data_IF_158439262983
#
_entry.id   IF_158439262983
#
_cell.length_a   1.000
_cell.length_b   1.000
_cell.length_c   1.000
_cell.angle_alpha   90.00
_cell.angle_beta   90.00
_cell.angle_gamma   90.00
#
_symmetry.space_group_name_H-M   'P 1'
#
loop_
_entity.id
_entity.type
_entity.pdbx_description
1 polymer ?
#
# COMPACT_ATOMS: atom_id res chain seq x y z
N UNK A 1 35.84 5.36 3.72
CA UNK A 1 36.01 6.53 3.65
C UNK A 1 36.37 7.26 2.27
N UNK A 2 37.50 8.01 1.98
CA UNK A 2 38.12 8.36 0.81
C UNK A 2 37.09 7.97 -0.48
N UNK A 3 36.75 6.80 -0.91
CA UNK A 3 35.77 6.67 -1.71
C UNK A 3 34.19 7.33 -1.77
N UNK A 4 33.94 7.37 -0.46
CA UNK A 4 32.42 8.29 -0.01
C UNK A 4 32.80 9.94 -0.35
N UNK A 5 33.81 9.78 0.13
CA UNK A 5 34.06 11.73 0.12
C UNK A 5 34.53 12.59 -1.35
N UNK A 6 35.18 11.12 -1.95
CA UNK A 6 35.57 11.76 -3.64
C UNK A 6 34.08 11.37 -4.70
N UNK A 7 33.26 10.83 -3.85
CA UNK A 7 31.92 10.86 -5.01
C UNK A 7 31.41 11.66 -4.41
N UNK A 8 30.21 12.27 -3.27
CA UNK A 8 29.80 12.89 -2.99
C UNK A 8 30.09 14.33 -1.91
N UNK A 9 30.94 14.22 -1.57
CA UNK A 9 31.53 15.11 -1.11
C UNK A 9 31.79 16.69 -1.83
N UNK A 10 31.37 16.54 -3.09
CA UNK A 10 30.94 18.44 -4.32
C UNK A 10 29.49 18.53 -4.04
N UNK A 11 28.78 17.38 -3.44
CA UNK A 11 27.31 17.13 -3.78
C UNK A 11 26.70 17.35 -2.11
N UNK A 12 27.01 17.28 -1.39
CA UNK A 12 26.65 17.56 0.39
C UNK A 12 27.61 18.45 0.75
N UNK A 13 27.69 19.48 1.87
CA UNK A 13 28.02 20.16 2.89
C UNK A 13 28.80 19.31 3.62
N UNK A 14 28.23 18.29 4.45
CA UNK A 14 28.60 17.14 5.85
C UNK A 14 28.19 15.74 5.47
N UNK A 15 29.54 15.34 5.01
CA UNK A 15 29.63 13.61 5.94
C UNK A 15 30.19 13.24 7.29
N UNK A 16 28.98 13.14 7.89
CA UNK A 16 28.39 12.54 9.49
C UNK A 16 28.95 10.77 8.94
N UNK A 17 30.40 10.45 9.85
CA UNK A 17 30.07 9.36 10.67
C UNK A 17 30.43 8.71 11.74
N UNK A 18 29.31 7.82 12.08
CA UNK A 18 29.19 7.85 13.80
C UNK A 18 30.53 7.19 13.88
N UNK A 19 31.23 7.50 15.17
CA UNK A 19 32.70 6.90 15.86
C UNK A 19 32.01 4.90 16.01
N UNK A 20 30.93 4.85 16.37
CA UNK A 20 30.58 3.30 16.61
C UNK A 20 28.81 3.18 15.56
N UNK A 21 29.09 2.78 14.72
CA UNK A 21 28.06 2.63 13.74
C UNK A 21 26.87 1.73 14.09
N UNK A 22 27.91 0.58 14.54
CA UNK A 22 26.39 -0.45 15.10
C UNK A 22 25.86 0.35 16.29
N UNK A 23 26.62 0.69 17.29
CA UNK A 23 25.84 1.73 18.40
C UNK A 23 24.77 2.54 18.09
N UNK A 24 25.07 3.48 16.70
CA UNK A 24 23.82 4.49 15.98
C UNK A 24 23.29 3.59 15.83
N UNK A 25 22.86 2.53 15.34
CA UNK A 25 21.66 1.88 14.62
C UNK A 25 20.97 1.49 15.88
N UNK A 26 21.70 0.80 17.45
CA UNK A 26 20.88 0.26 18.07
C UNK A 26 20.24 1.54 18.69
N UNK A 27 21.35 2.93 19.07
CA UNK A 27 20.80 4.00 19.70
C UNK A 27 19.78 4.37 18.97
N UNK A 28 19.38 4.34 17.56
CA UNK A 28 18.57 4.91 16.96
C UNK A 28 17.05 3.30 16.62
N UNK A 29 16.88 2.88 16.95
CA UNK A 29 16.06 1.61 17.64
C UNK A 29 15.51 1.86 19.01
N UNK A 30 16.51 1.89 19.74
CA UNK A 30 15.77 2.49 20.95
C UNK A 30 14.75 3.59 21.25
N UNK A 31 15.30 4.97 20.79
CA UNK A 31 15.11 5.96 20.46
C UNK A 31 13.56 5.64 19.88
N UNK A 32 13.57 5.19 18.68
CA UNK A 32 12.37 5.02 18.02
C UNK A 32 11.35 4.23 18.65
N UNK A 33 11.98 3.13 19.67
CA UNK A 33 10.77 2.36 20.63
C UNK A 33 10.23 2.68 21.65
N UNK A 34 11.44 4.25 22.01
CA UNK A 34 10.67 5.02 23.55
C UNK A 34 9.40 5.61 22.52
N UNK A 35 9.89 6.03 21.36
CA UNK A 35 8.75 7.37 21.18
C UNK A 35 7.53 6.46 20.62
N UNK A 36 7.84 5.48 20.26
CA UNK A 36 6.09 4.39 20.10
C UNK A 36 5.70 4.12 21.73
N UNK A 37 6.44 3.99 22.92
CA UNK A 37 5.59 4.27 24.37
C UNK A 37 4.51 5.52 24.36
N UNK A 38 5.37 6.66 24.23
CA UNK A 38 4.84 8.20 24.48
C UNK A 38 3.32 7.91 23.77
N UNK A 39 3.65 7.27 21.91
CA UNK A 39 1.80 7.50 21.39
C UNK A 39 0.81 6.71 21.82
N UNK A 40 1.01 5.82 22.78
CA UNK A 40 0.04 4.73 23.28
C UNK A 40 -1.09 5.35 24.05
N UNK A 41 -1.13 6.45 24.55
CA UNK A 41 -1.87 7.30 26.17
C UNK A 41 -2.29 8.09 24.95
N UNK A 42 -1.73 8.47 23.83
CA UNK A 42 -2.68 10.04 23.19
C UNK A 42 -2.78 10.05 21.46
N UNK A 43 -4.20 8.87 21.24
CA UNK A 43 -5.02 8.84 20.25
C UNK A 43 -5.14 10.75 19.23
N UNK A 44 -4.58 11.63 19.87
CA UNK A 44 -4.46 12.67 19.30
C UNK A 44 -3.35 14.04 19.48
N UNK A 45 -1.81 13.75 19.43
CA UNK A 45 -0.98 14.13 19.58
C UNK A 45 -0.34 14.85 18.30
N UNK A 46 -0.33 15.66 17.77
CA UNK A 46 0.22 16.83 16.60
C UNK A 46 1.35 15.51 16.16
N UNK A 47 1.55 15.71 14.98
CA UNK A 47 2.71 15.17 14.12
C UNK A 47 4.16 15.17 14.18
N UNK A 48 4.31 16.53 15.12
CA UNK A 48 5.59 17.00 16.03
C UNK A 48 6.21 16.16 17.00
N UNK A 49 5.70 15.13 17.27
CA UNK A 49 6.24 14.07 18.27
C UNK A 49 6.62 12.95 17.69
N UNK A 50 6.11 12.40 16.51
CA UNK A 50 6.43 11.19 15.68
C UNK A 50 8.19 11.64 15.25
N UNK A 51 9.07 10.36 15.59
CA UNK A 51 10.70 10.27 15.33
C UNK A 51 10.46 10.16 13.61
N UNK A 52 9.02 9.80 12.95
CA UNK A 52 9.29 9.31 11.79
C UNK A 52 7.89 9.99 11.44
N UNK A 53 8.09 11.27 10.65
CA UNK A 53 7.50 11.92 10.13
C UNK A 53 6.33 11.51 8.95
N UNK A 54 7.58 11.50 8.27
CA UNK A 54 7.35 10.41 6.45
C UNK A 54 8.36 10.01 5.96
N UNK A 55 7.93 8.61 5.12
CA UNK A 55 8.43 7.69 4.49
C UNK A 55 8.54 7.71 3.07
N UNK A 56 9.61 7.38 2.51
CA UNK A 56 9.08 7.43 1.01
C UNK A 56 8.85 6.15 0.49
N UNK A 57 7.95 5.41 -0.51
CA UNK A 57 7.63 4.00 -0.62
C UNK A 57 8.62 3.53 -1.21
N UNK A 58 9.06 2.37 -0.95
CA UNK A 58 9.82 1.60 -1.75
C UNK A 58 9.36 0.93 -2.56
N UNK A 59 8.34 0.33 -2.85
CA UNK A 59 7.01 -0.27 -3.55
C UNK A 59 6.25 0.21 -4.05
N UNK A 60 5.64 0.10 -5.43
CA UNK A 60 4.60 1.16 -5.91
C UNK A 60 3.42 -0.27 -5.13
N UNK A 61 2.12 0.00 -4.88
CA UNK A 61 1.04 -0.60 -4.53
C UNK A 61 -0.30 -0.48 -5.02
N UNK A 62 -0.89 -1.40 -5.42
CA UNK A 62 -2.00 -1.46 -6.25
C UNK A 62 -2.78 -2.60 -6.21
N UNK A 63 -4.17 -2.73 -6.37
CA UNK A 63 -4.84 -4.12 -6.42
C UNK A 63 -4.78 -4.79 -7.76
N UNK A 64 -5.24 -5.99 -7.65
CA UNK A 64 -6.32 -6.92 -9.15
C UNK A 64 -7.67 -6.19 -9.02
N UNK A 65 -7.30 -5.87 -10.49
CA UNK A 65 -8.89 -5.59 -10.61
C UNK A 65 -9.37 -6.14 -11.75
N UNK A 66 -10.58 -6.75 -11.90
CA UNK A 66 -11.09 -7.06 -13.46
C UNK A 66 -12.10 -6.67 -14.25
N UNK A 67 -11.85 -5.29 -15.06
CA UNK A 67 -12.78 -4.95 -15.65
C UNK A 67 -12.91 -5.24 -16.83
N UNK A 68 -13.75 -5.01 -18.22
CA UNK A 68 -14.23 -5.59 -19.35
C UNK A 68 -12.84 -5.60 -19.73
N UNK A 69 -12.47 -6.58 -20.94
CA UNK A 69 -12.17 -6.26 -21.60
C UNK A 69 -12.41 -5.63 -23.45
N UNK A 70 -11.45 -4.74 -23.34
CA UNK A 70 -11.90 -3.54 -24.53
C UNK A 70 -10.74 -3.51 -25.98
N UNK A 71 -11.00 -3.27 -27.15
CA UNK A 71 -10.32 -3.25 -28.32
C UNK A 71 -8.77 -2.38 -27.34
N UNK A 72 -7.69 -2.82 -28.18
CA UNK A 72 -6.46 -2.38 -27.41
C UNK A 72 -5.98 -3.27 -26.53
N UNK A 73 -6.90 -4.04 -25.50
CA UNK A 73 -5.97 -4.87 -24.70
C UNK A 73 -5.52 -6.15 -25.33
N UNK A 74 -4.36 -6.72 -25.03
CA UNK A 74 -4.29 -8.17 -25.51
C UNK A 74 -5.12 -9.45 -25.40
N UNK A 75 -5.37 -10.13 -26.55
CA UNK A 75 -6.51 -10.86 -26.96
C UNK A 75 -6.66 -11.90 -25.92
N UNK A 76 -4.81 -12.39 -26.07
CA UNK A 76 -4.33 -13.61 -25.30
C UNK A 76 -4.47 -13.36 -23.33
N UNK A 77 -4.77 -12.26 -23.00
CA UNK A 77 -5.35 -12.29 -21.94
C UNK A 77 -6.76 -12.17 -21.34
N UNK A 78 -7.60 -12.26 -22.76
CA UNK A 78 -9.10 -12.09 -22.55
C UNK A 78 -9.53 -13.46 -21.78
N UNK A 79 -10.20 -13.21 -20.53
CA UNK A 79 -10.91 -14.19 -19.53
C UNK A 79 -12.39 -14.53 -19.84
N UNK A 80 -12.97 -15.28 -19.02
CA UNK A 80 -14.57 -15.63 -19.25
C UNK A 80 -15.06 -14.35 -18.65
N UNK A 81 -16.42 -14.32 -19.95
CA UNK A 81 -17.43 -13.13 -19.44
C UNK A 81 -16.91 -11.80 -20.52
N UNK A 82 -15.84 -12.00 -21.18
CA UNK A 82 -15.16 -10.82 -22.01
C UNK A 82 -14.45 -9.85 -21.16
N UNK A 83 -13.91 -10.77 -19.85
CA UNK A 83 -13.03 -9.16 -18.89
C UNK A 83 -11.60 -9.33 -18.98
N UNK A 84 -10.50 -8.99 -18.29
CA UNK A 84 -9.18 -8.74 -18.14
C UNK A 84 -8.76 -8.57 -16.69
N UNK A 85 -7.83 -9.42 -16.36
CA UNK A 85 -7.25 -8.87 -14.82
C UNK A 85 -6.00 -8.17 -15.17
N UNK A 86 -5.95 -6.83 -14.27
CA UNK A 86 -5.19 -6.08 -14.43
C UNK A 86 -4.52 -5.35 -12.84
N UNK A 87 -3.38 -4.95 -12.75
CA UNK A 87 -3.05 -4.32 -11.62
C UNK A 87 -3.45 -2.80 -11.68
N UNK A 88 -4.12 -2.50 -10.71
CA UNK A 88 -4.67 -1.06 -10.53
C UNK A 88 -3.58 -0.50 -9.47
N UNK A 89 -2.85 0.34 -9.61
CA UNK A 89 -2.13 1.43 -8.84
C UNK A 89 -2.75 2.11 -7.93
N UNK A 90 -2.23 1.64 -6.98
CA UNK A 90 -3.21 2.63 -5.93
C UNK A 90 -2.10 3.64 -5.02
N UNK A 91 -0.75 3.48 -4.44
CA UNK A 91 0.15 4.16 -4.35
C UNK A 91 1.73 3.95 -5.41
N UNK A 92 2.65 4.64 -5.81
CA UNK A 92 3.65 4.96 -6.07
C UNK A 92 4.68 4.65 -5.84
N UNK A 93 6.12 3.90 -6.21
CA UNK A 93 7.61 3.98 -5.28
C UNK A 93 8.35 5.19 -5.96
N UNK A 94 8.99 5.70 -4.55
CA UNK A 94 9.41 6.86 -4.92
C UNK A 94 8.09 8.13 -3.92
N UNK A 95 7.20 7.86 -4.09
CA UNK A 95 6.26 8.72 -3.35
C UNK A 95 6.84 8.65 -1.52
N UNK A 96 7.01 10.24 -1.30
CA UNK A 96 6.79 10.27 0.30
C UNK A 96 5.34 10.80 0.50
N UNK A 97 5.62 9.94 1.54
CA UNK A 97 3.86 9.57 2.34
C UNK A 97 4.17 10.29 3.30
N UNK A 98 3.21 11.03 4.62
CA UNK A 98 3.11 10.94 6.00
C UNK A 98 2.68 9.52 6.17
N UNK A 99 2.73 9.52 7.61
CA UNK A 99 2.52 7.82 8.38
C UNK A 99 0.64 8.22 8.30
N UNK A 100 0.67 7.19 8.29
CA UNK A 100 -1.20 7.04 8.11
C UNK A 100 -1.71 7.78 7.21
N UNK A 101 -1.25 8.40 6.03
CA UNK A 101 -1.39 8.67 4.65
C UNK A 101 -2.71 7.78 3.94
N UNK A 102 -3.50 8.30 3.50
CA UNK A 102 -4.85 7.29 3.09
C UNK A 102 -4.66 6.96 1.65
N UNK A 103 -4.73 6.62 0.73
CA UNK A 103 -4.65 6.45 -0.86
C UNK A 103 -6.03 5.69 -1.06
N UNK A 104 -7.24 6.48 -1.99
CA UNK A 104 -8.64 5.76 -2.10
C UNK A 104 -8.52 5.30 -3.30
N UNK A 105 -9.62 4.35 -3.80
CA UNK A 105 -10.14 4.11 -4.76
C UNK A 105 -11.75 3.77 -4.17
N UNK A 106 -12.52 4.38 -4.79
CA UNK A 106 -14.01 4.73 -4.90
C UNK A 106 -15.02 3.75 -6.13
N UNK A 107 -16.35 3.42 -5.99
CA UNK A 107 -16.71 2.39 -6.71
C UNK A 107 -16.01 1.53 -7.36
N UNK A 108 -15.42 0.47 -6.86
CA UNK A 108 -15.43 -1.17 -6.93
C UNK A 108 -16.48 -1.94 -6.67
N UNK A 109 -16.75 -1.87 -8.28
CA UNK A 109 -17.78 -2.78 -8.15
C UNK A 109 -18.07 -4.34 -8.00
N UNK A 110 -18.75 -5.39 -7.78
CA UNK A 110 -19.02 -6.85 -7.67
C UNK A 110 -18.83 -6.94 -9.28
N UNK A 111 -18.20 -8.10 -9.42
CA UNK A 111 -17.86 -8.67 -10.88
C UNK A 111 -18.74 -9.18 -11.40
N UNK A 112 -19.59 -10.10 -10.59
CA UNK A 112 -20.93 -10.55 -10.54
C UNK A 112 -21.95 -10.04 -9.63
N UNK A 113 -23.26 -10.07 -10.11
CA UNK A 113 -24.64 -9.22 -9.94
C UNK A 113 -24.86 -10.33 -8.18
N UNK A 114 -24.99 -11.27 -8.53
CA UNK A 114 -24.84 -12.43 -6.95
C UNK A 114 -24.09 -12.54 -5.97
N UNK A 115 -22.74 -11.84 -6.34
CA UNK A 115 -21.67 -12.15 -5.39
C UNK A 115 -22.28 -11.89 -4.08
N UNK A 116 -21.71 -12.86 -3.03
CA UNK A 116 -21.58 -12.87 -1.60
C UNK A 116 -20.96 -12.13 -1.10
N UNK A 117 -19.57 -12.19 -1.84
CA UNK A 117 -18.27 -11.52 -1.55
C UNK A 117 -17.70 -10.76 -2.48
N UNK A 118 -16.59 -9.96 -1.91
CA UNK A 118 -15.92 -9.57 -2.77
C UNK A 118 -14.45 -9.11 -2.18
N UNK A 119 -13.59 -9.45 -2.65
CA UNK A 119 -12.38 -10.55 -2.31
C UNK A 119 -11.02 -8.82 -3.35
N UNK A 120 -10.30 -7.93 -2.48
CA UNK A 120 -9.47 -7.35 -2.56
C UNK A 120 -7.83 -7.67 -2.51
N UNK A 121 -7.55 -8.38 -3.72
CA UNK A 121 -6.14 -8.98 -3.80
C UNK A 121 -5.17 -7.82 -3.95
N UNK A 122 -3.87 -7.94 -2.95
CA UNK A 122 -3.21 -6.39 -2.89
C UNK A 122 -1.59 -7.20 -3.48
N UNK A 123 -1.31 -6.37 -3.88
CA UNK A 123 0.08 -6.56 -4.67
C UNK A 123 1.16 -5.56 -4.52
N UNK A 124 2.39 -5.85 -4.84
CA UNK A 124 3.57 -4.49 -4.99
C UNK A 124 4.39 -5.23 -5.67
N UNK A 125 5.06 -3.60 -6.23
CA UNK A 125 5.89 -4.20 -7.14
C UNK A 125 6.92 -3.23 -7.08
N UNK A 126 8.65 -3.12 -7.37
CA UNK A 126 9.47 -2.29 -7.90
C UNK A 126 9.60 -1.63 -8.67
N UNK A 127 8.81 -2.20 -10.04
CA UNK A 127 8.23 -1.40 -11.07
C UNK A 127 6.94 -0.03 -11.05
N UNK A 128 7.52 0.98 -11.65
CA UNK A 128 6.59 2.05 -11.93
C UNK A 128 5.92 2.24 -12.57
N UNK A 129 5.60 1.54 -13.69
CA UNK A 129 4.11 1.27 -14.41
C UNK A 129 4.11 -0.27 -14.90
N UNK A 130 3.68 -1.14 -14.06
CA UNK A 130 3.08 -1.86 -13.95
C UNK A 130 1.52 -2.45 -14.68
N UNK A 131 1.63 -3.28 -15.43
CA UNK A 131 -0.41 -3.40 -15.86
C UNK A 131 -0.96 -4.49 -15.50
N UNK A 132 0.17 -5.57 -15.05
CA UNK A 132 -0.70 -6.85 -15.15
C UNK A 132 -0.25 -7.66 -13.42
N UNK A 133 -0.91 -8.13 -13.36
CA UNK A 133 -0.61 -8.87 -12.17
C UNK A 133 0.57 -10.11 -11.74
N UNK A 134 0.71 -10.68 -12.79
CA UNK A 134 1.50 -11.75 -13.21
C UNK A 134 3.13 -10.85 -14.16
N UNK A 135 3.17 -9.80 -13.41
CA UNK A 135 4.60 -9.15 -14.67
C UNK A 135 5.78 -9.62 -13.76
N UNK A 136 6.79 -9.64 -14.04
CA UNK A 136 7.78 -9.89 -13.54
C UNK A 136 8.15 -8.89 -12.19
N UNK A 137 8.65 -9.35 -11.07
CA UNK A 137 8.30 -9.12 -9.72
C UNK A 137 6.86 -8.06 -8.92
N UNK A 138 6.35 -8.68 -9.60
CA UNK A 138 5.02 -8.19 -8.68
C UNK A 138 5.15 -9.60 -7.83
N UNK A 139 4.87 -8.61 -6.60
CA UNK A 139 4.65 -9.58 -5.39
C UNK A 139 2.86 -9.58 -4.85
N UNK A 140 2.11 -10.64 -4.54
CA UNK A 140 1.22 -10.58 -3.54
C UNK A 140 1.15 -10.56 -2.23
N UNK A 141 0.97 -9.07 -1.79
CA UNK A 141 0.82 -8.47 -0.05
C UNK A 141 -0.13 -9.35 0.76
N UNK A 142 -1.44 -9.62 0.17
CA UNK A 142 -2.16 -10.23 0.94
C UNK A 142 -3.58 -9.91 0.36
N UNK A 143 -4.74 -10.57 1.40
CA UNK A 143 -6.26 -10.11 0.46
C UNK A 143 -7.16 -9.39 1.87
N UNK A 144 -7.88 -8.79 1.44
CA UNK A 144 -9.33 -8.50 1.74
C UNK A 144 -10.60 -8.66 1.74
N UNK A 145 -11.28 -9.45 2.49
CA UNK A 145 -12.30 -10.00 2.18
C UNK A 145 -13.48 -9.29 2.16
N UNK A 146 -15.05 -9.11 1.91
CA UNK A 146 -15.37 -8.10 2.39
C UNK A 146 -16.91 -8.95 2.15
N UNK A 147 -17.84 -9.05 3.20
CA UNK A 147 -19.02 -9.59 2.79
C UNK A 147 -20.19 -8.43 2.14
N UNK A 148 -20.93 -9.13 1.32
CA UNK A 148 -21.96 -7.97 -0.17
C UNK A 148 -23.38 -9.08 0.47
N UNK A 149 -24.00 -8.70 1.65
CA UNK A 149 -25.36 -9.00 2.12
C UNK A 149 -26.32 -9.02 0.84
N UNK A 150 -26.15 -7.59 0.33
CA UNK A 150 -27.72 -7.09 -0.31
C UNK A 150 -27.68 -7.92 -1.92
N UNK A 151 -27.31 -9.25 -1.72
CA UNK A 151 -27.73 -9.90 -3.70
C UNK A 151 -28.92 -8.85 -4.36
N UNK A 152 -29.74 -8.63 -3.86
CA UNK A 152 -30.92 -8.04 -4.79
C UNK A 152 -30.58 -6.49 -5.47
N UNK A 153 -29.49 -5.87 -4.87
CA UNK A 153 -28.83 -5.03 -6.04
C UNK A 153 -28.18 -4.98 -6.81
N UNK A 154 -27.84 -6.70 -7.45
CA UNK A 154 -27.26 -6.77 -8.36
C UNK A 154 -25.44 -6.42 -8.37
N UNK A 155 -25.74 -5.17 -9.30
CA UNK A 155 -24.00 -5.00 -9.63
C UNK A 155 -24.44 -3.31 -8.75
N UNK A 156 -25.28 -2.90 -8.66
CA UNK A 156 -25.08 -1.63 -7.77
C UNK A 156 -25.19 -1.61 -6.05
N UNK A 157 -23.68 -2.04 -5.97
CA UNK A 157 -22.74 -2.15 -4.55
C UNK A 157 -21.47 -1.62 -4.30
N UNK A 158 -21.24 -0.68 -5.04
CA UNK A 158 -20.12 0.05 -4.67
C UNK A 158 -19.22 0.15 -3.75
N UNK A 159 -17.97 -0.54 -3.69
CA UNK A 159 -17.10 -0.22 -2.40
C UNK A 159 -16.31 0.77 -2.74
N UNK A 160 -15.46 1.00 -1.39
CA UNK A 160 -14.30 2.02 -1.38
C UNK A 160 -12.93 1.22 -0.92
N UNK A 161 -12.23 0.73 -1.50
CA UNK A 161 -10.99 0.36 -0.76
C UNK A 161 -9.86 1.44 -0.91
N UNK A 162 -9.12 1.88 0.87
CA UNK A 162 -8.05 2.47 1.07
C UNK A 162 -7.14 1.24 1.81
N UNK A 163 -5.67 2.16 0.99
CA UNK A 163 -4.40 1.91 1.66
C UNK A 163 -3.83 2.79 2.39
N UNK A 164 -3.87 2.44 3.15
CA UNK A 164 -2.68 3.68 4.54
C UNK A 164 -1.80 2.86 4.95
N UNK A 165 -0.12 3.66 4.34
CA UNK A 165 0.88 3.60 5.42
C UNK A 165 1.04 4.05 6.88
N UNK A 166 1.15 3.05 6.97
CA UNK A 166 1.18 3.31 9.33
C UNK A 166 2.71 2.94 9.12
N UNK A 167 3.04 3.70 10.34
CA UNK A 167 4.16 3.08 10.85
C UNK A 167 5.17 2.25 10.10
N UNK A 168 4.87 1.16 10.39
CA UNK A 168 5.55 -0.23 10.38
C UNK A 168 4.65 -1.27 9.44
N UNK A 169 3.32 -0.90 9.22
CA UNK A 169 2.33 -1.48 8.44
C UNK A 169 1.74 -0.99 7.37
N UNK A 170 0.96 -1.90 6.46
CA UNK A 170 0.29 -1.71 5.84
C UNK A 170 -1.05 -1.85 6.30
N UNK A 171 -1.98 -0.97 6.55
CA UNK A 171 -3.50 -1.43 6.15
C UNK A 171 -4.42 -1.26 5.49
N UNK A 172 -5.46 -1.85 4.85
CA UNK A 172 -6.41 -1.88 3.81
C UNK A 172 -7.37 -1.63 4.75
N UNK A 173 -8.52 -0.79 4.07
CA UNK A 173 -9.77 -0.83 4.87
C UNK A 173 -10.67 -0.67 3.38
N UNK A 174 -12.01 -1.59 3.86
CA UNK A 174 -12.30 -1.53 2.87
C UNK A 174 -14.52 -1.27 3.29
N UNK A 175 -14.99 -0.34 2.55
CA UNK A 175 -16.29 0.56 2.71
C UNK A 175 -17.47 -0.01 2.04
N UNK A 176 -18.38 -1.05 2.22
CA UNK A 176 -19.54 -1.14 1.45
C UNK A 176 -20.62 0.25 1.10
N UNK A 177 -20.37 1.08 0.09
CA UNK A 177 -21.48 2.52 0.35
C UNK A 177 -22.36 2.66 0.26
N UNK A 178 -23.17 1.35 0.43
CA UNK A 178 -25.04 1.34 0.58
C UNK A 178 -25.32 0.76 1.83
N UNK A 179 -24.66 0.26 2.28
CA UNK A 179 -25.05 -1.13 3.60
C UNK A 179 -24.15 0.09 5.24
N UNK A 180 -22.80 0.64 4.60
CA UNK A 180 -22.27 1.48 5.91
C UNK A 180 -21.06 0.27 6.28
N UNK A 181 -20.89 -1.12 6.12
CA UNK A 181 -20.24 -2.31 6.67
C UNK A 181 -18.56 -1.79 6.06
N UNK A 182 -17.84 -1.67 7.12
CA UNK A 182 -16.57 -1.87 7.04
C UNK A 182 -15.75 -2.83 7.81
N UNK A 183 -14.55 -3.07 6.45
CA UNK A 183 -14.25 -4.11 6.91
C UNK A 183 -12.19 -3.92 7.03
N UNK A 184 -11.51 -4.24 7.92
CA UNK A 184 -10.02 -4.01 8.08
C UNK A 184 -9.14 -4.93 8.06
N UNK A 185 -7.47 -4.75 7.40
CA UNK A 185 -6.69 -6.10 8.09
C UNK A 185 -5.41 -5.11 8.02
N UNK A 186 -4.46 -5.90 8.69
CA UNK A 186 -3.35 -5.36 8.36
C UNK A 186 -2.01 -6.02 7.23
N UNK A 187 -1.57 -5.76 6.81
CA UNK A 187 -0.29 -6.19 6.19
C UNK A 187 1.15 -6.00 6.54
N UNK A 188 1.76 -6.86 6.49
CA UNK A 188 3.53 -6.50 7.01
C UNK A 188 4.34 -7.00 5.76
N UNK A 189 5.11 -6.76 5.34
CA UNK A 189 6.15 -6.78 4.38
C UNK A 189 6.71 -7.75 4.45
N UNK A 190 7.15 -8.53 4.06
CA UNK A 190 8.38 -9.52 4.75
C UNK A 190 9.83 -9.04 4.72
N UNK A 191 10.07 -8.80 5.91
CA UNK A 191 11.67 -8.66 5.82
C UNK A 191 12.56 -8.97 5.10
N UNK A 192 13.40 -8.54 4.64
CA UNK A 192 15.01 -8.87 4.13
C UNK A 192 15.57 -9.50 4.62
#
# INVERSE_FOLDING_TARGET
MKKIEEKFGKSVENISIPNQSVAAVVRGAAIYGKSLQGSKNLSKLNNSKRVIATRVLKYTFGIKVTPSWKPGDPPERRISAGRIQKFHRIAERKTEVTVDQEFKIEDLLPVLPFATKMTFEVYYTKAQNAVYCDEPGMEPLGELIINLPDKHLGLDRPCTLSLLFGDMEIKAKAFNQKNGQNYQTTFELKAF
#
